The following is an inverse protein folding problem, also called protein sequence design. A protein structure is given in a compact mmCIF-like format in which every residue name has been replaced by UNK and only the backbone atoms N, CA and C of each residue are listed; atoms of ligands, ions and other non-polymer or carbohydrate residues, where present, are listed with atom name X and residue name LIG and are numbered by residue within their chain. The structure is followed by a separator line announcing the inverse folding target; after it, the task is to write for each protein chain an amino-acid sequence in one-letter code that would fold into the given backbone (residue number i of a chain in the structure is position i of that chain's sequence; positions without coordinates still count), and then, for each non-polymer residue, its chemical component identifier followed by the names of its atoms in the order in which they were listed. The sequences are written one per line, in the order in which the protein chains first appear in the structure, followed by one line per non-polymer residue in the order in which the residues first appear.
data_IF_504853006256
#
_entry.id   IF_504853006256
#
_cell.length_a   1.000
_cell.length_b   1.000
_cell.length_c   1.000
_cell.angle_alpha   90.00
_cell.angle_beta   90.00
_cell.angle_gamma   90.00
#
_symmetry.space_group_name_H-M   'P 1'
#
loop_
_entity.id
_entity.type
_entity.pdbx_description
1 polymer ?
#
# COMPACT_ATOMS: atom_id res chain seq x y z
N UNK A 1 -32.79 51.80 12.01
CA UNK A 1 -31.49 51.99 11.37
C UNK A 1 -30.20 51.12 12.16
N UNK A 2 -30.61 50.01 13.39
CA UNK A 2 -29.52 49.59 13.86
C UNK A 2 -29.04 48.18 13.84
N UNK A 3 -30.35 47.67 12.84
CA UNK A 3 -30.04 46.46 12.69
C UNK A 3 -29.39 45.76 11.08
N UNK A 4 -28.82 47.26 10.43
CA UNK A 4 -28.50 47.29 9.17
C UNK A 4 -27.32 47.65 9.12
N UNK A 5 -26.85 47.91 10.34
CA UNK A 5 -25.12 48.40 10.85
C UNK A 5 -24.62 46.90 10.78
N UNK A 6 -25.06 45.62 11.84
CA UNK A 6 -25.10 44.72 12.06
C UNK A 6 -24.62 43.45 10.60
N UNK A 7 -26.27 43.85 10.02
CA UNK A 7 -25.99 43.25 8.72
C UNK A 7 -25.07 43.94 7.68
N UNK A 8 -24.16 44.88 7.72
CA UNK A 8 -23.70 44.95 6.86
C UNK A 8 -22.29 44.77 7.86
N UNK A 9 -21.88 44.58 8.75
CA UNK A 9 -20.95 43.87 9.94
C UNK A 9 -20.40 42.62 9.29
N UNK A 10 -21.70 42.12 9.32
CA UNK A 10 -21.98 40.97 9.27
C UNK A 10 -20.87 40.37 7.83
N UNK A 11 -21.80 40.90 6.69
CA UNK A 11 -21.28 40.70 5.70
C UNK A 11 -19.66 41.36 5.37
N UNK A 12 -19.47 42.10 6.25
CA UNK A 12 -17.59 42.52 5.79
C UNK A 12 -17.18 41.79 6.58
N UNK A 13 -17.36 40.98 7.62
CA UNK A 13 -16.50 39.55 8.05
C UNK A 13 -16.73 38.80 7.11
N UNK A 14 -17.75 38.31 6.53
CA UNK A 14 -17.76 36.97 6.04
C UNK A 14 -16.75 37.21 4.35
N UNK A 15 -16.37 38.76 4.12
CA UNK A 15 -15.80 39.19 2.88
C UNK A 15 -13.97 38.70 3.39
N UNK A 16 -14.25 39.61 4.55
CA UNK A 16 -12.80 39.40 5.26
C UNK A 16 -12.09 38.11 4.99
N UNK A 17 -13.05 36.69 5.60
CA UNK A 17 -12.64 35.14 5.78
C UNK A 17 -12.30 34.90 4.35
N UNK A 18 -12.76 35.16 3.46
CA UNK A 18 -13.00 34.55 2.07
C UNK A 18 -11.80 35.44 1.39
N UNK A 19 -11.09 36.59 1.85
CA UNK A 19 -10.31 37.11 1.02
C UNK A 19 -8.77 36.93 1.98
N UNK A 20 -8.80 36.13 3.24
CA UNK A 20 -7.38 35.88 3.87
C UNK A 20 -6.86 35.02 3.16
N UNK A 21 -5.77 34.58 2.51
CA UNK A 21 -5.05 33.69 1.79
C UNK A 21 -5.60 32.31 3.03
N UNK A 22 -6.50 31.24 2.66
CA UNK A 22 -6.28 29.86 3.93
C UNK A 22 -5.11 29.31 3.13
N UNK A 23 -4.21 29.33 4.18
CA UNK A 23 -3.04 28.60 4.62
C UNK A 23 -3.55 27.00 4.53
N UNK A 24 -4.11 26.89 2.99
CA UNK A 24 -4.25 25.35 3.00
C UNK A 24 -3.01 25.11 2.50
N UNK A 25 -1.91 24.32 3.70
CA UNK A 25 -0.82 23.64 3.52
C UNK A 25 -1.74 22.59 2.35
N UNK A 26 -1.10 22.56 0.93
CA UNK A 26 -2.12 21.70 -0.13
C UNK A 26 -1.07 21.05 0.52
N UNK A 27 -2.21 19.67 1.28
CA UNK A 27 -1.08 18.31 1.59
C UNK A 27 -1.54 17.72 -0.16
N UNK A 28 -0.72 17.85 -0.78
CA UNK A 28 -0.32 17.09 -1.80
C UNK A 28 -0.03 15.56 -1.30
N UNK A 29 -1.60 14.52 -1.32
CA UNK A 29 -0.80 13.12 -1.57
C UNK A 29 0.57 13.13 -2.34
N UNK A 30 1.46 12.63 -1.24
CA UNK A 30 2.83 12.34 -2.14
C UNK A 30 2.05 11.26 -3.14
N UNK A 31 2.50 11.95 -3.99
CA UNK A 31 3.06 11.37 -5.46
C UNK A 31 3.45 9.62 -5.18
N UNK A 32 2.98 9.04 -5.02
CA UNK A 32 3.36 7.15 -5.26
C UNK A 32 3.50 7.31 -6.38
N UNK A 33 4.97 8.05 -7.02
CA UNK A 33 5.89 7.61 -7.91
C UNK A 33 6.33 6.15 -7.72
N UNK A 34 6.29 5.52 -8.81
CA UNK A 34 6.37 4.05 -9.53
C UNK A 34 7.96 3.87 -8.78
N UNK A 35 8.08 2.76 -8.05
CA UNK A 35 9.31 2.88 -7.54
C UNK A 35 10.43 2.34 -8.66
N UNK A 36 11.82 2.70 -9.06
CA UNK A 36 12.60 2.31 -10.22
C UNK A 36 12.50 1.08 -10.02
N UNK A 37 12.41 -0.13 -8.75
CA UNK A 37 12.50 -1.33 -8.88
C UNK A 37 10.95 -1.92 -9.90
N UNK A 38 10.23 -1.20 -9.60
CA UNK A 38 8.48 -1.09 -10.12
C UNK A 38 8.72 -0.99 -11.55
N UNK A 39 9.56 -0.37 -11.82
CA UNK A 39 9.27 0.41 -13.22
C UNK A 39 10.32 -1.00 -14.11
N UNK A 40 11.15 -1.39 -13.36
CA UNK A 40 12.23 -2.31 -14.42
C UNK A 40 11.39 -3.42 -14.64
N UNK A 41 10.52 -4.21 -13.31
CA UNK A 41 9.68 -4.66 -13.59
C UNK A 41 8.37 -5.12 -14.63
N UNK A 42 8.25 -3.53 -14.35
CA UNK A 42 6.97 -2.93 -15.51
C UNK A 42 7.84 -3.26 -17.36
N UNK A 43 9.35 -2.75 -17.47
CA UNK A 43 9.73 -2.93 -18.68
C UNK A 43 10.25 -4.13 -19.27
N UNK A 44 10.21 -5.31 -17.86
CA UNK A 44 10.48 -6.25 -18.46
C UNK A 44 9.15 -6.93 -19.00
N UNK A 45 8.05 -6.68 -18.78
CA UNK A 45 6.82 -7.18 -18.81
C UNK A 45 6.10 -7.36 -17.84
N UNK A 46 5.87 -7.27 -16.44
CA UNK A 46 5.95 -8.31 -15.49
C UNK A 46 5.07 -6.80 -14.56
N UNK A 47 3.75 -7.06 -14.11
CA UNK A 47 3.20 -6.10 -12.87
C UNK A 47 3.23 -7.04 -11.73
N UNK A 48 3.64 -6.62 -10.45
CA UNK A 48 3.05 -7.71 -9.14
C UNK A 48 2.30 -6.50 -8.18
N UNK A 49 1.62 -7.35 -7.58
CA UNK A 49 0.66 -6.60 -6.84
C UNK A 49 0.57 -7.35 -5.53
N UNK A 50 1.23 -7.17 -4.04
CA UNK A 50 0.93 -7.92 -3.36
C UNK A 50 0.58 -6.97 -2.17
N UNK A 51 -0.39 -7.90 -1.14
CA UNK A 51 -1.08 -8.22 -0.38
C UNK A 51 -0.45 -8.78 1.00
N UNK A 52 -0.02 -8.01 2.12
CA UNK A 52 0.44 -8.84 3.09
C UNK A 52 -0.39 -8.53 4.53
N UNK A 53 -0.97 -9.49 5.06
CA UNK A 53 -1.78 -9.97 6.04
C UNK A 53 -0.35 -10.18 7.33
N UNK A 54 -0.52 -9.24 8.60
CA UNK A 54 -0.16 -9.32 9.57
C UNK A 54 -0.58 -9.54 11.10
N UNK A 55 -1.91 -10.09 10.99
CA UNK A 55 -2.21 -10.45 11.86
C UNK A 55 -3.08 -11.68 12.17
N UNK A 56 -2.58 -12.70 11.64
CA UNK A 56 -2.38 -14.25 11.71
C UNK A 56 -1.58 -14.47 12.91
N UNK A 57 -2.63 -15.14 13.65
CA UNK A 57 -2.16 -15.88 14.97
C UNK A 57 -3.20 -17.14 14.50
N UNK A 58 -1.58 -18.20 14.55
CA UNK A 58 -2.03 -19.77 13.83
C UNK A 58 -2.36 -20.34 15.25
N UNK A 59 -1.70 -20.31 16.34
CA UNK A 59 -1.64 -20.98 17.48
C UNK A 59 -3.06 -20.57 18.54
N UNK A 60 -3.89 -19.68 18.20
CA UNK A 60 -4.16 -18.48 19.30
C UNK A 60 -4.06 -17.94 20.38
N UNK A 61 -2.59 -18.14 21.02
CA UNK A 61 -1.90 -17.15 22.00
C UNK A 61 -1.83 -15.87 22.38
N UNK A 62 -2.34 -15.11 21.14
CA UNK A 62 -2.70 -13.36 21.09
C UNK A 62 -0.89 -12.87 20.82
N UNK A 63 -0.48 -13.37 20.18
CA UNK A 63 0.88 -13.33 19.81
C UNK A 63 0.40 -13.24 18.22
N UNK A 64 1.07 -12.32 17.10
CA UNK A 64 0.59 -12.61 15.70
C UNK A 64 2.32 -13.27 15.31
N UNK A 65 2.15 -14.83 14.72
CA UNK A 65 2.89 -15.77 14.57
C UNK A 65 3.37 -15.91 13.33
N UNK A 66 2.48 -15.22 12.58
CA UNK A 66 2.32 -15.63 11.13
C UNK A 66 2.40 -14.62 10.13
N UNK A 67 2.93 -14.62 9.36
CA UNK A 67 2.39 -13.81 8.21
C UNK A 67 2.07 -13.98 6.60
N UNK A 68 1.32 -14.14 5.89
CA UNK A 68 0.56 -14.32 4.68
C UNK A 68 0.60 -13.56 3.79
N UNK A 69 1.46 -13.45 2.36
CA UNK A 69 1.33 -12.56 1.63
C UNK A 69 0.71 -13.34 0.26
N UNK A 70 -0.50 -12.61 -0.08
CA UNK A 70 -1.07 -12.91 -1.37
C UNK A 70 -0.47 -12.05 -2.43
N UNK A 71 0.44 -12.64 -3.59
CA UNK A 71 0.53 -12.05 -4.97
C UNK A 71 -0.40 -11.81 -5.87
N UNK A 72 -0.53 -11.50 -6.63
CA UNK A 72 -1.15 -10.87 -8.12
C UNK A 72 -0.36 -10.83 -8.94
N UNK A 73 0.14 -11.67 -10.32
CA UNK A 73 1.14 -11.46 -10.94
C UNK A 73 0.52 -11.45 -12.65
N UNK A 74 1.12 -10.63 -13.48
CA UNK A 74 0.84 -10.23 -14.42
C UNK A 74 2.03 -10.33 -15.35
N UNK A 75 1.79 -11.20 -16.56
CA UNK A 75 2.76 -10.42 -17.52
C UNK A 75 2.27 -10.56 -18.85
N UNK A 76 3.17 -9.40 -19.98
CA UNK A 76 2.81 -9.60 -21.26
C UNK A 76 3.54 -10.56 -21.72
N UNK A 77 4.51 -11.02 -21.79
CA UNK A 77 5.45 -12.41 -22.21
C UNK A 77 4.22 -13.56 -22.51
N UNK A 78 4.66 -14.24 -23.36
CA UNK A 78 4.48 -15.62 -23.72
C UNK A 78 4.46 -16.78 -22.45
N UNK A 79 5.75 -16.51 -21.98
CA UNK A 79 6.22 -17.45 -20.74
C UNK A 79 7.23 -16.75 -19.84
N UNK A 80 7.08 -16.65 -18.49
CA UNK A 80 7.81 -16.60 -17.15
C UNK A 80 7.84 -17.40 -16.57
N UNK A 81 9.28 -17.58 -15.93
CA UNK A 81 9.49 -18.31 -14.78
C UNK A 81 10.27 -17.18 -14.06
N UNK A 82 9.36 -17.26 -12.43
CA UNK A 82 9.76 -16.90 -11.15
C UNK A 82 10.05 -17.32 -10.38
N UNK A 83 10.61 -17.22 -8.91
CA UNK A 83 10.64 -17.12 -7.74
C UNK A 83 10.40 -16.22 -7.01
N UNK A 84 9.39 -16.66 -6.37
CA UNK A 84 9.27 -15.43 -5.05
C UNK A 84 9.68 -16.23 -3.57
N UNK A 85 10.31 -15.27 -3.00
CA UNK A 85 10.66 -15.38 -1.60
C UNK A 85 10.00 -14.52 -0.50
N UNK A 86 9.51 -14.86 0.45
CA UNK A 86 9.39 -14.13 1.67
C UNK A 86 10.26 -14.69 2.70
N UNK A 87 10.76 -13.38 3.14
CA UNK A 87 11.97 -13.90 4.32
C UNK A 87 10.99 -12.71 5.23
N UNK A 88 11.26 -13.75 6.31
CA UNK A 88 10.62 -12.95 7.57
C UNK A 88 11.72 -13.31 8.75
N UNK A 89 11.53 -12.17 9.61
CA UNK A 89 12.49 -12.00 11.09
C UNK A 89 11.23 -12.28 12.29
N UNK A 90 11.35 -13.53 13.30
CA UNK A 90 10.77 -13.81 14.63
C UNK A 90 11.51 -14.13 15.93
N UNK A 91 11.09 -13.50 16.50
CA UNK A 91 12.28 -14.06 17.87
C UNK A 91 13.85 -14.72 17.68
N UNK A 92 14.64 -13.23 16.58
CA UNK A 92 15.75 -13.12 16.30
C UNK A 92 16.13 -14.48 15.50
N UNK A 93 14.83 -15.51 14.77
CA UNK A 93 15.37 -16.20 13.14
C UNK A 93 14.70 -15.85 12.06
N UNK A 94 15.48 -16.18 11.43
CA UNK A 94 15.27 -15.60 9.92
C UNK A 94 14.76 -16.88 9.44
N UNK A 95 13.35 -16.72 8.86
CA UNK A 95 12.73 -17.91 8.12
C UNK A 95 12.11 -17.16 6.62
N UNK A 96 12.52 -18.20 6.02
CA UNK A 96 12.62 -18.09 4.75
C UNK A 96 11.60 -19.18 3.93
N UNK A 97 10.49 -18.64 3.16
CA UNK A 97 9.72 -19.61 2.13
C UNK A 97 10.00 -19.02 0.60
N UNK A 98 10.14 -19.94 0.14
CA UNK A 98 10.23 -20.09 -1.36
C UNK A 98 9.53 -20.73 -2.27
N UNK A 99 8.46 -19.63 -3.48
CA UNK A 99 7.46 -20.35 -4.36
C UNK A 99 8.44 -20.36 -5.78
N UNK A 100 8.39 -21.40 -6.42
CA UNK A 100 8.61 -21.30 -7.72
C UNK A 100 6.94 -21.01 -8.56
N UNK A 101 7.18 -20.27 -9.66
CA UNK A 101 5.79 -20.16 -10.39
C UNK A 101 5.84 -20.04 -12.00
N UNK A 102 5.12 -20.54 -13.04
CA UNK A 102 5.55 -20.87 -14.20
C UNK A 102 4.16 -20.48 -15.00
N UNK A 103 3.94 -19.19 -15.28
CA UNK A 103 3.06 -18.73 -15.85
C UNK A 103 2.98 -17.86 -17.15
N UNK A 104 1.44 -17.74 -17.59
CA UNK A 104 1.31 -16.98 -18.82
C UNK A 104 0.05 -16.22 -18.58
N UNK A 105 0.63 -14.89 -19.06
CA UNK A 105 -0.76 -13.88 -18.49
C UNK A 105 -0.94 -13.34 -16.88
N UNK A 106 -1.94 -13.67 -16.14
CA UNK A 106 -1.92 -13.73 -15.02
C UNK A 106 -2.29 -14.71 -14.41
N UNK A 107 -1.74 -14.80 -12.96
CA UNK A 107 -1.82 -15.74 -11.98
C UNK A 107 -1.37 -14.85 -10.85
N UNK A 108 -2.24 -15.95 -9.75
CA UNK A 108 -2.20 -15.62 -8.31
C UNK A 108 -1.45 -16.38 -7.23
N UNK A 109 -0.58 -16.12 -6.40
CA UNK A 109 -0.06 -17.18 -5.80
C UNK A 109 0.18 -16.38 -4.10
N UNK A 110 -0.11 -17.31 -3.22
CA UNK A 110 0.13 -17.04 -1.83
C UNK A 110 1.79 -17.71 -0.84
N UNK A 111 1.92 -17.25 -0.10
CA UNK A 111 3.15 -17.57 0.27
C UNK A 111 2.80 -17.30 1.75
N UNK A 112 3.25 -18.13 2.83
CA UNK A 112 2.99 -18.04 4.24
C UNK A 112 3.89 -18.43 5.17
N UNK A 113 4.79 -17.44 5.96
CA UNK A 113 5.60 -17.92 6.85
C UNK A 113 5.13 -18.16 8.23
N UNK A 114 4.76 -18.94 8.93
CA UNK A 114 4.57 -19.69 10.10
C UNK A 114 5.52 -19.79 11.21
N UNK A 115 5.48 -18.65 12.42
CA UNK A 115 6.87 -19.24 12.98
C UNK A 115 7.11 -20.63 13.86
N UNK A 116 5.97 -21.81 13.90
CA UNK A 116 5.73 -22.19 14.43
C UNK A 116 6.31 -23.57 13.25
N UNK A 117 6.05 -23.58 12.44
CA UNK A 117 6.84 -24.63 11.52
C UNK A 117 8.05 -25.12 11.21
#
# INVERSE_FOLDING_TARGET
MRDTKYSLLIIAILFVTILLPQNSSIVNAEESGISWEEQMLMDEGLIIVALRNDTLDLNQDGETDAIRVVIMVNTSREWIDIELRLLGDYKDKQVVESVTLSFTGQTNASIMYDAWA
#
